data_IF_367224477970
#
_entry.id   IF_367224477970
#
_cell.length_a   1.000
_cell.length_b   1.000
_cell.length_c   1.000
_cell.angle_alpha   90.00
_cell.angle_beta   90.00
_cell.angle_gamma   90.00
#
_symmetry.space_group_name_H-M   'P 1'
#
loop_
_entity.id
_entity.type
_entity.pdbx_description
1 polymer ?
#
# COMPACT_ATOMS: atom_id res chain seq x y z
N UNK A 1 -26.76 -2.95 17.64
CA UNK A 1 -26.33 -3.80 16.55
C UNK A 1 -25.83 -3.08 15.13
N UNK A 2 -26.35 -1.62 14.57
CA UNK A 2 -25.61 -0.99 13.70
C UNK A 2 -24.45 -0.47 13.55
N UNK A 3 -23.98 0.07 15.08
CA UNK A 3 -22.66 0.41 15.45
C UNK A 3 -21.48 -0.51 15.18
N UNK A 4 -21.93 -1.69 15.26
CA UNK A 4 -20.54 -3.10 15.34
C UNK A 4 -20.46 -3.59 13.96
N UNK A 5 -21.39 -3.62 13.05
CA UNK A 5 -21.94 -3.51 11.75
C UNK A 5 -20.65 -2.56 11.15
N UNK A 6 -21.29 -1.29 11.32
CA UNK A 6 -19.93 -0.03 11.06
C UNK A 6 -18.40 -0.46 11.32
N UNK A 7 -18.53 -0.60 12.17
CA UNK A 7 -16.85 -0.96 12.26
C UNK A 7 -16.30 -2.05 11.71
N UNK A 8 -16.61 -3.40 11.28
CA UNK A 8 -16.55 -3.89 10.73
C UNK A 8 -16.41 -3.85 9.06
N UNK A 9 -17.07 -2.78 8.76
CA UNK A 9 -17.30 -1.94 7.18
C UNK A 9 -16.31 -0.82 7.17
N UNK A 10 -15.70 -0.37 8.44
CA UNK A 10 -14.65 0.61 8.44
C UNK A 10 -13.04 -0.12 8.49
N UNK A 11 -13.31 -1.06 9.32
CA UNK A 11 -11.89 -1.93 9.33
C UNK A 11 -11.99 -2.81 8.32
N UNK A 12 -12.53 -3.38 8.02
CA UNK A 12 -12.38 -4.06 6.46
C UNK A 12 -11.97 -3.38 5.30
N UNK A 13 -12.40 -1.74 5.00
CA UNK A 13 -12.43 -0.98 4.28
C UNK A 13 -10.78 -0.93 4.37
N UNK A 14 -10.24 -0.29 5.64
CA UNK A 14 -8.75 -0.10 5.76
C UNK A 14 -8.19 -1.34 5.83
N UNK A 15 -8.57 -2.33 6.00
CA UNK A 15 -7.67 -4.20 5.57
C UNK A 15 -7.50 -3.87 4.07
N UNK A 16 -8.34 -3.90 3.51
CA UNK A 16 -8.11 -3.72 1.85
C UNK A 16 -7.09 -2.73 1.02
N UNK A 17 -7.18 -1.69 1.77
CA UNK A 17 -6.33 -0.36 1.66
C UNK A 17 -4.84 -0.52 1.89
N UNK A 18 -4.53 -1.06 3.01
CA UNK A 18 -3.47 -1.45 3.41
C UNK A 18 -2.96 -2.61 2.69
N UNK A 19 -3.59 -3.80 2.58
CA UNK A 19 -3.63 -5.37 1.23
C UNK A 19 -2.99 -4.55 0.15
N UNK A 20 -3.30 -3.26 -0.70
CA UNK A 20 -3.15 -2.51 -1.45
C UNK A 20 -1.82 -2.20 -1.28
N UNK A 21 -1.36 -1.32 -0.48
CA UNK A 21 0.02 -0.52 -0.01
C UNK A 21 0.69 -1.90 0.08
N UNK A 22 0.41 -2.87 1.11
CA UNK A 22 1.75 -4.08 1.19
C UNK A 22 2.61 -4.64 -0.09
N UNK A 23 1.12 -5.29 -1.09
CA UNK A 23 1.21 -5.43 -2.27
C UNK A 23 2.18 -4.26 -2.99
N UNK A 24 1.93 -3.10 -3.39
CA UNK A 24 2.41 -2.03 -4.31
C UNK A 24 3.78 -1.95 -3.45
N UNK A 25 3.96 -1.55 -2.02
CA UNK A 25 5.34 -1.82 -1.63
C UNK A 25 6.35 -3.09 -1.32
N UNK A 26 5.94 -4.48 -1.82
CA UNK A 26 6.73 -5.31 -2.38
C UNK A 26 6.76 -5.60 -3.57
N UNK A 27 6.06 -5.07 -4.53
CA UNK A 27 6.41 -4.48 -5.76
C UNK A 27 7.60 -3.70 -6.06
N UNK A 28 7.68 -2.96 -5.31
CA UNK A 28 8.49 -1.84 -5.65
C UNK A 28 9.99 -2.37 -4.77
N UNK A 29 9.70 -3.09 -3.82
CA UNK A 29 11.51 -3.80 -3.35
C UNK A 29 11.55 -4.70 -4.31
N UNK A 30 11.02 -5.49 -4.65
CA UNK A 30 11.38 -6.44 -5.81
C UNK A 30 11.96 -5.90 -6.94
N UNK A 31 11.44 -4.75 -7.42
CA UNK A 31 12.04 -3.95 -8.58
C UNK A 31 13.20 -3.29 -8.44
N UNK A 32 13.45 -2.67 -6.72
CA UNK A 32 14.00 -2.24 -6.83
C UNK A 32 15.80 -1.70 -7.20
N UNK A 33 16.21 -3.05 -7.47
CA UNK A 33 17.62 -3.05 -8.41
C UNK A 33 17.66 -3.72 -9.81
N UNK A 34 16.40 -3.51 -10.21
CA UNK A 34 16.10 -3.28 -11.89
C UNK A 34 16.88 -2.43 -12.83
N UNK A 35 17.97 -2.46 -12.54
CA UNK A 35 18.72 -1.14 -13.69
C UNK A 35 18.23 -1.42 -15.23
N UNK A 36 18.51 -0.35 -16.02
CA UNK A 36 18.18 -0.73 -17.97
C UNK A 36 18.94 0.55 -17.89
N UNK A 37 18.81 0.31 -19.42
CA UNK A 37 19.88 1.47 -20.06
C UNK A 37 19.27 3.00 -20.37
N UNK A 38 17.72 2.72 -20.40
CA UNK A 38 16.93 3.23 -20.73
C UNK A 38 16.31 4.15 -19.30
N UNK A 39 16.38 5.52 -19.06
CA UNK A 39 15.85 6.08 -18.16
C UNK A 39 14.46 6.34 -18.09
N UNK A 40 13.29 6.26 -19.35
CA UNK A 40 11.99 5.88 -19.46
C UNK A 40 11.42 4.93 -19.54
N UNK A 41 12.62 3.61 -19.53
CA UNK A 41 12.01 2.89 -19.53
C UNK A 41 11.98 1.96 -17.71
N UNK A 42 12.72 2.22 -17.04
CA UNK A 42 13.32 1.23 -15.72
C UNK A 42 12.14 1.77 -15.00
N UNK A 43 12.15 0.69 -14.30
CA UNK A 43 11.09 0.69 -13.42
C UNK A 43 10.80 2.25 -12.12
N UNK A 44 9.18 2.86 -12.17
CA UNK A 44 9.36 3.29 -11.53
C UNK A 44 8.60 3.04 -10.25
N UNK A 45 8.66 3.43 -9.08
CA UNK A 45 7.94 3.45 -8.11
C UNK A 45 6.60 3.68 -7.94
N UNK A 46 5.95 2.65 -7.60
CA UNK A 46 4.25 2.68 -7.69
C UNK A 46 4.00 3.44 -6.21
N UNK A 47 2.99 3.88 -6.35
CA UNK A 47 2.33 5.01 -5.11
C UNK A 47 0.88 4.45 -4.75
N UNK A 48 0.23 3.89 -3.76
CA UNK A 48 -1.41 3.92 -4.03
C UNK A 48 -1.54 5.19 -3.22
N UNK A 49 -3.38 5.69 -3.99
CA UNK A 49 -3.58 6.66 -4.15
C UNK A 49 -5.13 6.14 -2.67
N UNK A 50 -4.69 6.58 -1.18
CA UNK A 50 -6.53 6.89 -0.89
C UNK A 50 -7.19 8.01 -0.89
N UNK A 51 -8.52 7.54 -0.80
CA UNK A 51 -9.19 8.73 0.21
C UNK A 51 -9.88 8.11 0.98
N UNK A 52 -10.96 8.91 1.69
CA UNK A 52 -11.79 8.93 2.32
C UNK A 52 -13.02 8.90 1.33
N UNK A 53 -13.56 7.22 1.37
CA UNK A 53 -15.07 7.07 0.93
C UNK A 53 -15.98 7.70 1.39
N UNK A 54 -16.86 9.05 1.04
CA UNK A 54 -18.11 9.21 1.36
C UNK A 54 -18.86 8.33 1.05
N UNK A 55 -19.77 7.79 2.32
CA UNK A 55 -21.04 6.83 2.15
C UNK A 55 -21.07 6.05 0.74
N UNK A 56 -20.76 5.05 0.74
CA UNK A 56 -21.16 4.20 -0.20
C UNK A 56 -22.79 3.98 -0.33
N UNK A 57 -23.36 3.72 -1.56
CA UNK A 57 -24.79 4.22 -1.47
C UNK A 57 -25.97 3.32 -0.68
N UNK A 58 -26.34 4.04 0.51
CA UNK A 58 -27.10 3.31 1.88
C UNK A 58 -25.79 3.12 3.24
N UNK A 59 -24.44 3.56 3.32
CA UNK A 59 -24.14 3.08 4.14
C UNK A 59 -23.61 4.01 4.99
N UNK A 60 -23.87 4.44 5.90
CA UNK A 60 -23.40 5.98 6.56
C UNK A 60 -22.50 6.30 7.38
N UNK A 61 -21.12 5.31 6.98
CA UNK A 61 -19.90 5.32 7.81
C UNK A 61 -18.96 5.40 6.51
N UNK A 62 -18.14 6.76 6.72
CA UNK A 62 -16.63 7.10 5.99
C UNK A 62 -15.76 5.99 6.43
N UNK A 63 -15.18 4.98 5.08
CA UNK A 63 -14.53 4.16 4.66
C UNK A 63 -13.36 4.59 4.08
N UNK A 64 -12.10 3.97 3.91
CA UNK A 64 -11.27 4.14 3.37
C UNK A 64 -10.83 3.42 1.82
N UNK A 65 -10.06 4.22 0.95
CA UNK A 65 -10.73 3.47 -0.23
C UNK A 65 -9.90 3.94 -1.46
N UNK A 66 -8.79 2.94 -1.74
CA UNK A 66 -8.26 3.18 -2.93
C UNK A 66 -8.12 3.38 -4.15
N UNK A 67 -7.81 4.49 -4.92
CA UNK A 67 -8.41 5.37 -6.15
C UNK A 67 -7.88 5.09 -7.47
N UNK A 68 -6.74 4.15 -6.84
CA UNK A 68 -5.61 3.76 -8.09
C UNK A 68 -4.15 3.77 -7.38
N UNK A 69 -3.06 2.84 -8.36
CA UNK A 69 -1.85 3.00 -7.76
C UNK A 69 -1.05 3.93 -9.42
N UNK A 70 -0.80 5.23 -8.73
CA UNK A 70 -0.07 5.83 -9.88
C UNK A 70 1.31 5.38 -9.61
N UNK A 71 2.41 6.32 -10.66
CA UNK A 71 3.70 5.82 -11.09
C UNK A 71 4.39 7.12 -10.33
N UNK A 72 5.28 7.42 -9.37
CA UNK A 72 6.26 8.08 -9.25
C UNK A 72 6.87 8.94 -10.18
N UNK A 73 6.95 10.03 -10.21
CA UNK A 73 7.25 11.16 -11.68
C UNK A 73 8.68 11.47 -11.09
N UNK A 74 9.25 11.28 -10.35
CA UNK A 74 11.21 11.27 -9.78
C UNK A 74 11.77 10.62 -10.93
N UNK A 75 12.65 11.26 -11.53
CA UNK A 75 13.78 10.90 -12.54
C UNK A 75 14.50 9.65 -11.89
N UNK A 76 14.80 8.65 -12.74
CA UNK A 76 15.77 7.40 -12.45
C UNK A 76 16.64 7.83 -12.19
N UNK A 77 17.49 6.94 -10.86
CA UNK A 77 18.76 7.20 -10.40
C UNK A 77 20.21 6.83 -11.71
N UNK A 78 20.72 7.42 -11.87
CA UNK A 78 22.11 7.71 -12.77
C UNK A 78 23.34 7.02 -11.94
N UNK A 79 23.44 5.77 -12.28
CA UNK A 79 25.01 5.39 -12.08
C UNK A 79 25.72 4.99 -12.69
N UNK A 80 27.35 5.39 -12.56
CA UNK A 80 27.57 5.01 -13.65
C UNK A 80 28.76 3.35 -13.10
N UNK A 81 28.33 2.65 -13.85
CA UNK A 81 28.83 1.25 -14.05
C UNK A 81 29.04 1.32 -15.45
N UNK A 82 30.53 1.07 -15.93
CA UNK A 82 31.10 1.25 -17.52
C UNK A 82 31.36 0.00 -17.84
N UNK A 83 31.31 -1.35 -16.59
CA UNK A 83 31.27 -2.95 -16.83
C UNK A 83 30.22 -3.22 -16.97
N UNK A 84 28.87 -2.45 -16.60
CA UNK A 84 27.80 -3.28 -17.02
C UNK A 84 27.23 -3.32 -18.58
N UNK A 85 26.76 -4.96 -18.77
CA UNK A 85 26.28 -5.07 -20.18
C UNK A 85 25.14 -4.13 -20.60
N UNK A 86 24.40 -3.23 -19.35
CA UNK A 86 23.34 -2.25 -19.25
C UNK A 86 23.71 -0.80 -19.68
N UNK A 87 24.93 -0.70 -19.58
CA UNK A 87 25.44 0.85 -19.65
C UNK A 87 25.20 1.45 -20.99
N UNK A 88 24.68 2.66 -20.75
CA UNK A 88 24.32 3.33 -22.06
C UNK A 88 25.87 3.55 -23.12
N UNK A 89 25.99 4.44 -23.92
CA UNK A 89 27.04 5.36 -24.30
C UNK A 89 28.11 5.47 -23.72
N UNK A 90 28.01 6.45 -22.78
CA UNK A 90 28.72 7.09 -21.67
C UNK A 90 29.58 6.22 -20.14
N UNK A 91 28.59 5.42 -19.99
CA UNK A 91 29.01 4.27 -19.18
C UNK A 91 28.02 4.31 -17.84
N UNK A 92 27.01 4.98 -17.96
CA UNK A 92 26.03 5.24 -16.64
C UNK A 92 24.54 4.03 -17.33
N UNK A 93 23.84 3.13 -16.22
CA UNK A 93 22.83 2.35 -15.80
C UNK A 93 21.78 3.52 -14.87
N UNK A 94 20.26 3.30 -15.52
CA UNK A 94 19.59 3.96 -14.76
C UNK A 94 18.97 3.07 -13.93
N UNK A 95 18.98 3.33 -12.07
CA UNK A 95 18.05 2.47 -11.02
C UNK A 95 16.91 3.26 -11.20
N UNK A 96 16.01 2.27 -10.83
CA UNK A 96 14.86 3.03 -9.77
C UNK A 96 14.58 4.03 -8.87
N UNK A 97 13.37 4.76 -9.17
CA UNK A 97 13.39 5.39 -8.00
C UNK A 97 12.82 5.02 -6.74
N UNK A 98 13.44 4.23 -6.33
CA UNK A 98 13.11 3.22 -5.20
C UNK A 98 13.57 3.77 -3.85
N UNK A 99 13.48 3.97 -3.25
CA UNK A 99 14.34 4.14 -1.74
C UNK A 99 13.75 2.87 -1.45
N UNK A 100 15.10 2.20 -0.80
CA UNK A 100 14.68 1.02 0.00
C UNK A 100 14.16 0.88 1.06
N UNK A 101 14.75 1.69 1.86
CA UNK A 101 15.06 2.06 3.44
C UNK A 101 13.32 2.73 3.69
N UNK A 102 13.02 3.64 2.51
CA UNK A 102 11.60 4.22 2.76
C UNK A 102 10.58 3.29 2.40
N UNK A 103 10.74 1.76 0.99
CA UNK A 103 9.81 1.28 0.98
C UNK A 103 9.86 0.12 2.05
N UNK A 104 10.96 0.22 3.01
CA UNK A 104 10.89 -1.20 4.37
C UNK A 104 10.08 -0.27 5.44
N UNK A 105 10.31 0.98 5.87
CA UNK A 105 9.33 1.64 6.88
C UNK A 105 7.79 1.34 6.46
N UNK A 106 7.79 1.95 4.85
CA UNK A 106 5.90 1.83 4.78
C UNK A 106 5.60 0.21 4.77
N UNK A 107 6.71 -0.42 4.50
CA UNK A 107 5.82 -1.80 4.59
C UNK A 107 6.10 -2.44 6.48
N UNK A 108 6.27 -1.97 7.02
CA UNK A 108 6.28 -2.09 8.84
C UNK A 108 4.79 -1.45 8.73
N UNK A 109 4.50 0.03 8.42
CA UNK A 109 3.35 1.09 8.75
C UNK A 109 2.27 0.23 8.11
N UNK A 110 2.59 -0.01 7.21
CA UNK A 110 1.44 -0.82 6.51
C UNK A 110 0.80 -2.46 7.03
N UNK A 111 1.70 -3.28 7.51
CA UNK A 111 1.74 -4.38 8.21
C UNK A 111 1.01 -4.22 9.96
N UNK A 112 1.89 -2.83 10.18
CA UNK A 112 0.98 -2.70 11.93
C UNK A 112 -0.55 -2.60 11.66
N UNK A 113 -0.76 -1.16 10.75
CA UNK A 113 -1.78 -0.78 10.19
C UNK A 113 -3.10 -2.02 9.84
N UNK A 114 -2.61 -2.84 8.90
CA UNK A 114 -3.37 -4.41 8.70
C UNK A 114 -3.67 -5.14 10.30
N UNK A 115 -2.83 -5.42 10.70
CA UNK A 115 -3.03 -6.09 11.91
C UNK A 115 -3.95 -5.28 13.27
N UNK A 116 -3.76 -4.18 13.48
CA UNK A 116 -4.54 -3.13 13.56
C UNK A 116 -6.12 -3.13 13.85
N UNK A 117 -6.23 -2.98 12.74
CA UNK A 117 -7.23 -3.27 11.88
C UNK A 117 -7.95 -4.98 12.14
N UNK A 118 -7.59 -5.65 12.12
CA UNK A 118 -7.74 -6.67 12.59
C UNK A 118 -8.11 -7.60 14.17
N UNK A 119 -7.22 -6.59 14.54
CA UNK A 119 -7.88 -6.81 16.40
C UNK A 119 -8.82 -5.86 16.33
N UNK A 120 -9.34 -4.67 16.25
CA UNK A 120 -10.37 -3.82 15.97
C UNK A 120 -12.10 -4.49 15.89
N UNK A 121 -11.51 -5.59 14.44
CA UNK A 121 -12.66 -6.46 13.73
C UNK A 121 -12.94 -7.70 14.84
N UNK A 122 -11.59 -8.05 15.81
CA UNK A 122 -11.89 -9.00 16.79
C UNK A 122 -12.71 -9.15 17.94
N UNK A 123 -12.34 -7.39 18.40
CA UNK A 123 -13.05 -6.78 19.59
C UNK A 123 -14.24 -6.72 18.67
N UNK A 124 -14.75 -6.23 18.19
CA UNK A 124 -16.13 -5.85 17.60
C UNK A 124 -16.90 -6.89 17.40
N UNK A 125 -16.45 -7.67 16.59
CA UNK A 125 -17.08 -9.42 17.11
C UNK A 125 -17.37 -9.94 18.45
N UNK A 126 -16.34 -10.01 19.45
CA UNK A 126 -16.59 -10.45 20.86
C UNK A 126 -17.74 -9.46 21.81
N UNK A 127 -17.91 -7.84 21.01
CA UNK A 127 -18.91 -6.85 21.60
C UNK A 127 -20.24 -7.47 20.81
N UNK A 128 -20.15 -7.46 20.09
CA UNK A 128 -21.46 -7.99 19.48
C UNK A 128 -21.86 -9.54 20.00
N UNK A 129 -20.83 -10.70 20.01
CA UNK A 129 -21.40 -11.79 20.86
C UNK A 129 -22.20 -11.71 22.35
N UNK A 130 -21.63 -10.74 22.69
CA UNK A 130 -22.31 -10.30 23.94
C UNK A 130 -23.45 -9.88 24.06
N UNK A 131 -23.47 -8.87 23.26
CA UNK A 131 -24.63 -8.45 22.94
C UNK A 131 -25.63 -8.73 23.01
N UNK A 132 -25.66 -9.53 21.84
CA UNK A 132 -26.47 -10.90 21.78
C UNK A 132 -27.30 -12.09 22.66
N UNK A 133 -26.06 -12.24 23.67
CA UNK A 133 -26.02 -13.14 24.55
C UNK A 133 -26.71 -12.10 26.06
N UNK A 134 -26.47 -11.30 25.96
CA UNK A 134 -27.09 -10.49 27.19
C UNK A 134 -28.82 -10.38 26.77
N UNK A 135 -29.35 -9.80 25.48
CA UNK A 135 -30.08 -9.73 24.81
C UNK A 135 -31.01 -11.20 24.69
N UNK A 136 -30.62 -12.57 25.46
CA UNK A 136 -31.84 -13.55 25.31
C UNK A 136 -32.04 -13.64 26.75
#
# INVERSE_FOLDING_TARGET
>A
MSSSFRIFDIAGSAMSAQSVRLSTVASNLANADAVGFDPATVFKAHLPMFKTAPEVAGAQTPGVRVTGVVEDQTPAEKRYEPGSPLADGEGFVYAPNVNVVEQMVDMISASRSYQNNVEVMNTAKELALKTLTLGN
#
